data_IF_766624612237
#
_entry.id   IF_766624612237
#
_cell.length_a   1.000
_cell.length_b   1.000
_cell.length_c   1.000
_cell.angle_alpha   90.00
_cell.angle_beta   90.00
_cell.angle_gamma   90.00
#
_symmetry.space_group_name_H-M   'P 1'
#
loop_
_entity.id
_entity.type
_entity.pdbx_description
1 polymer ?
#
# COMPACT_ATOMS: atom_id res chain seq x y z
N UNK A 1 15.30 19.86 -1.51
CA UNK A 1 15.45 20.57 -0.15
C UNK A 1 16.17 19.60 0.52
N UNK A 2 16.46 20.06 1.69
CA UNK A 2 16.85 19.79 3.33
C UNK A 2 16.40 18.91 4.04
N UNK A 3 15.25 18.08 3.72
CA UNK A 3 14.32 17.20 3.63
C UNK A 3 14.84 16.01 4.52
N UNK A 4 15.80 15.05 3.32
CA UNK A 4 16.61 14.20 3.61
C UNK A 4 17.75 14.36 4.80
N UNK A 5 17.93 15.18 5.21
CA UNK A 5 18.91 15.56 6.55
C UNK A 5 18.40 15.79 7.98
N UNK A 6 17.22 15.79 7.71
CA UNK A 6 15.79 15.55 9.13
C UNK A 6 15.74 14.41 9.14
N UNK A 7 16.02 13.04 9.03
CA UNK A 7 15.84 12.07 9.29
C UNK A 7 17.26 11.43 10.27
N UNK A 8 16.54 11.26 11.66
CA UNK A 8 17.41 11.05 12.34
C UNK A 8 18.09 9.27 12.31
N UNK A 9 19.67 9.54 13.02
CA UNK A 9 21.04 8.82 11.91
C UNK A 9 20.41 7.12 12.49
N UNK A 10 19.32 7.05 14.02
CA UNK A 10 18.55 5.56 14.74
C UNK A 10 18.28 5.36 13.21
N UNK A 11 16.84 6.23 13.04
CA UNK A 11 15.86 5.73 11.48
C UNK A 11 17.07 5.68 10.31
N UNK A 12 17.93 5.93 10.12
CA UNK A 12 18.25 5.87 8.80
C UNK A 12 19.07 4.76 8.75
N UNK A 13 19.85 4.30 10.08
CA UNK A 13 20.86 2.63 10.14
C UNK A 13 18.97 1.76 10.32
N UNK A 14 18.35 2.00 11.02
CA UNK A 14 17.13 0.86 10.79
C UNK A 14 16.45 0.65 9.02
N UNK A 15 16.91 1.79 8.33
CA UNK A 15 16.33 1.64 7.03
C UNK A 15 16.80 1.10 6.21
N UNK A 16 18.12 1.31 6.67
CA UNK A 16 19.26 0.33 5.82
C UNK A 16 19.53 -1.14 6.28
N UNK A 17 18.86 -1.33 7.62
CA UNK A 17 19.02 -2.97 8.20
C UNK A 17 17.98 -3.51 7.37
N UNK A 18 16.30 -2.75 7.34
CA UNK A 18 15.46 -3.24 6.84
C UNK A 18 15.30 -3.43 4.99
N UNK A 19 16.32 -2.47 4.18
CA UNK A 19 16.69 -2.86 3.11
C UNK A 19 17.74 -4.33 2.50
N UNK A 20 18.22 -3.74 3.48
CA UNK A 20 19.52 -5.27 3.58
C UNK A 20 18.80 -6.30 3.87
N UNK A 21 17.97 -6.28 4.65
CA UNK A 21 17.22 -7.90 5.05
C UNK A 21 16.05 -8.31 3.64
N UNK A 22 15.35 -6.81 3.23
CA UNK A 22 14.65 -7.26 1.80
C UNK A 22 15.89 -7.97 0.66
N UNK A 23 16.95 -7.24 0.74
CA UNK A 23 17.51 -8.39 -0.90
C UNK A 23 17.85 -9.87 -0.13
N UNK A 24 18.20 -9.56 1.08
CA UNK A 24 18.52 -11.25 1.51
C UNK A 24 17.17 -12.13 1.47
N UNK A 25 15.93 -11.66 1.74
CA UNK A 25 15.28 -12.16 1.42
C UNK A 25 14.81 -13.05 0.02
N UNK A 26 15.05 -11.40 -0.83
CA UNK A 26 14.88 -11.71 -2.74
C UNK A 26 16.10 -12.61 -3.17
N UNK A 27 17.24 -12.60 -2.24
CA UNK A 27 18.33 -13.83 -2.38
C UNK A 27 17.88 -15.25 -2.66
N UNK A 28 17.14 -15.40 -1.25
CA UNK A 28 16.59 -16.75 -0.60
C UNK A 28 15.43 -16.77 -1.14
N UNK A 29 14.94 -16.18 -2.01
CA UNK A 29 13.43 -16.42 -2.39
C UNK A 29 12.30 -16.57 -1.35
N UNK A 30 12.64 -16.13 -0.37
CA UNK A 30 11.53 -16.42 0.72
C UNK A 30 10.00 -16.06 0.06
N UNK A 31 9.12 -17.24 0.44
CA UNK A 31 8.19 -17.40 0.20
C UNK A 31 7.06 -16.10 0.70
N UNK A 32 6.93 -15.17 1.38
CA UNK A 32 6.29 -14.21 1.80
C UNK A 32 7.02 -13.05 2.21
N UNK A 33 8.60 -13.11 1.81
CA UNK A 33 9.19 -11.64 2.40
C UNK A 33 10.06 -11.47 0.98
N UNK A 34 10.55 -10.28 0.69
CA UNK A 34 9.95 -8.60 1.32
C UNK A 34 8.26 -8.58 1.81
N UNK A 35 8.22 -7.90 2.40
CA UNK A 35 6.83 -7.34 2.93
C UNK A 35 6.77 -5.90 1.43
N UNK A 36 5.48 -5.47 1.17
CA UNK A 36 4.97 -4.63 0.61
C UNK A 36 3.89 -3.64 1.22
N UNK A 37 3.82 -2.15 1.46
CA UNK A 37 3.77 -1.64 2.16
C UNK A 37 3.12 -0.19 1.11
N UNK A 38 1.60 -0.35 0.95
CA UNK A 38 1.17 0.58 -0.17
C UNK A 38 1.61 2.28 0.09
N UNK A 39 2.01 2.73 0.85
CA UNK A 39 2.32 4.38 1.38
C UNK A 39 3.12 4.66 0.32
N UNK A 40 4.22 4.03 -0.19
CA UNK A 40 5.07 4.82 -1.56
C UNK A 40 5.63 3.47 -2.24
N UNK A 41 5.17 3.23 -3.28
CA UNK A 41 5.15 1.74 -4.24
C UNK A 41 5.27 2.14 -5.86
N UNK A 42 5.77 1.45 -6.50
CA UNK A 42 5.86 1.98 -8.35
C UNK A 42 5.58 0.23 -8.61
N UNK A 43 5.08 -0.08 -9.38
CA UNK A 43 4.59 -1.05 -9.73
C UNK A 43 4.69 -1.10 -11.81
N UNK A 44 5.17 -1.81 -12.35
CA UNK A 44 4.83 -1.69 -13.67
C UNK A 44 3.71 -1.82 -14.13
N UNK A 45 3.41 -0.96 -14.96
CA UNK A 45 1.58 -1.45 -15.59
C UNK A 45 1.06 -2.09 -15.91
N UNK A 46 1.85 -3.33 -16.83
CA UNK A 46 1.63 -4.24 -17.16
C UNK A 46 1.55 -5.70 -16.37
N UNK A 47 2.20 -5.41 -15.24
CA UNK A 47 2.39 -6.43 -13.87
C UNK A 47 1.49 -6.19 -12.93
N UNK A 48 0.84 -4.79 -12.90
CA UNK A 48 -0.33 -4.63 -12.11
C UNK A 48 -1.94 -4.71 -13.02
N UNK A 49 -1.61 -4.78 -14.43
CA UNK A 49 -3.29 -5.10 -15.40
C UNK A 49 -2.82 -6.38 -15.34
N UNK A 50 -1.68 -7.24 -14.93
CA UNK A 50 -2.30 -8.63 -15.64
C UNK A 50 -2.45 -9.21 -14.33
N UNK A 51 -2.76 -8.72 -13.31
CA UNK A 51 -3.27 -9.33 -11.80
C UNK A 51 -4.74 -8.65 -11.79
N UNK A 52 -5.18 -7.97 -12.55
CA UNK A 52 -6.23 -7.01 -12.04
C UNK A 52 -6.18 -6.12 -11.21
N UNK A 53 -4.83 -5.30 -10.92
CA UNK A 53 -5.15 -4.24 -9.56
C UNK A 53 -5.50 -4.95 -8.12
N UNK A 54 -5.92 -3.95 -7.34
CA UNK A 54 -5.98 -3.87 -5.85
C UNK A 54 -7.86 -4.87 -5.90
N UNK A 55 -7.78 -5.41 -4.83
CA UNK A 55 -9.24 -6.10 -4.38
C UNK A 55 -10.37 -5.11 -4.01
N UNK A 56 -11.16 -4.57 -4.04
CA UNK A 56 -11.95 -3.78 -3.99
C UNK A 56 -12.63 -4.20 -2.68
N UNK A 57 -12.91 -5.52 -2.63
CA UNK A 57 -13.68 -6.49 -1.61
C UNK A 57 -12.46 -6.10 -0.05
N UNK A 58 -11.86 -5.51 -0.36
CA UNK A 58 -11.19 -4.83 1.37
C UNK A 58 -11.52 -3.92 1.25
N UNK A 59 -12.50 -3.46 3.02
CA UNK A 59 -13.24 -2.42 3.02
C UNK A 59 -12.35 -2.15 4.32
N UNK A 60 -12.38 -1.01 4.59
CA UNK A 60 -11.62 -0.38 6.20
C UNK A 60 -10.41 -0.35 5.67
N UNK A 61 -9.93 -0.69 7.80
CA UNK A 61 -8.21 -0.97 6.86
C UNK A 61 -7.73 -2.56 7.08
N UNK A 62 -6.89 -2.69 6.17
CA UNK A 62 -5.92 -3.76 5.99
C UNK A 62 -5.50 -5.11 5.46
N UNK A 63 -4.64 -5.53 5.09
CA UNK A 63 -4.70 -6.31 4.18
C UNK A 63 -4.87 -6.52 2.73
N UNK A 64 -4.97 -5.23 2.52
CA UNK A 64 -5.13 -5.08 1.09
C UNK A 64 -3.68 -5.02 0.07
N UNK A 65 -2.79 -4.49 1.00
CA UNK A 65 -1.62 -4.44 0.28
C UNK A 65 -0.68 -6.14 0.58
N UNK A 66 -0.93 -6.86 1.55
CA UNK A 66 -0.21 -7.93 1.72
C UNK A 66 -1.38 -8.74 0.61
N UNK A 67 -2.41 -8.45 -0.13
CA UNK A 67 -3.83 -9.37 -1.15
C UNK A 67 -2.77 -9.13 -2.50
N UNK A 68 -2.49 -7.41 -2.35
CA UNK A 68 -1.70 -6.80 -3.60
C UNK A 68 -0.61 -8.19 -3.81
N UNK A 69 0.43 -8.21 -3.02
CA UNK A 69 2.10 -8.61 -2.90
C UNK A 69 1.56 -10.08 -3.17
N UNK A 70 0.35 -10.74 -2.74
CA UNK A 70 0.89 -12.15 -3.01
C UNK A 70 0.31 -12.34 -4.49
N UNK A 71 -0.52 -11.42 -4.74
CA UNK A 71 -1.04 -11.78 -6.33
C UNK A 71 0.22 -11.40 -7.43
N UNK A 72 1.00 -10.58 -7.06
CA UNK A 72 2.12 -10.13 -7.81
C UNK A 72 3.40 -10.71 -7.50
N UNK A 73 3.20 -11.63 -6.33
CA UNK A 73 4.41 -13.00 -6.28
C UNK A 73 3.98 -14.11 -7.22
N UNK A 74 2.63 -14.39 -7.07
CA UNK A 74 2.41 -15.24 -7.79
C UNK A 74 2.07 -15.77 -9.41
N UNK A 75 2.37 -14.15 -10.14
CA UNK A 75 2.96 -14.29 -11.77
C UNK A 75 4.03 -14.10 -11.36
N UNK A 76 5.02 -14.22 -10.56
CA UNK A 76 6.68 -14.07 -10.67
C UNK A 76 7.20 -12.97 -10.34
N UNK A 77 6.25 -11.79 -10.24
CA UNK A 77 7.13 -10.53 -9.67
C UNK A 77 7.74 -10.57 -8.30
N UNK A 78 8.99 -9.52 -8.28
CA UNK A 78 9.47 -9.73 -7.47
C UNK A 78 9.55 -8.54 -6.64
N UNK A 79 9.41 -8.62 -5.34
CA UNK A 79 9.10 -7.06 -4.17
C UNK A 79 10.40 -6.73 -4.25
N UNK A 80 10.93 -5.50 -4.78
CA UNK A 80 12.50 -4.79 -4.55
C UNK A 80 12.19 -3.72 -3.06
N UNK A 81 12.72 -3.05 -2.27
CA UNK A 81 12.87 -2.39 -1.41
C UNK A 81 13.22 -0.81 -1.60
N UNK A 82 12.37 -0.28 -1.41
CA UNK A 82 13.03 1.47 -2.31
C UNK A 82 13.98 2.34 -0.91
N UNK A 83 13.74 1.59 0.31
CA UNK A 83 14.26 2.19 1.55
C UNK A 83 15.82 2.39 1.66
N UNK A 84 16.50 2.39 0.49
CA UNK A 84 17.83 2.58 0.25
C UNK A 84 17.73 4.47 -0.28
N UNK A 85 16.83 4.39 -1.08
CA UNK A 85 16.65 5.63 -1.97
C UNK A 85 15.68 6.92 -1.63
N UNK A 86 14.87 6.20 -0.65
CA UNK A 86 13.55 7.22 -0.62
C UNK A 86 13.72 7.34 1.21
N UNK A 87 13.26 8.28 1.27
CA UNK A 87 12.74 8.75 2.76
C UNK A 87 11.52 9.43 2.76
N UNK A 88 10.43 8.72 3.39
CA UNK A 88 9.05 9.12 3.17
C UNK A 88 8.45 10.04 4.78
N UNK A 89 7.95 11.21 4.65
CA UNK A 89 7.01 11.54 5.63
C UNK A 89 6.05 11.05 5.69
N UNK A 90 5.35 10.72 7.00
CA UNK A 90 3.84 10.70 7.48
C UNK A 90 3.42 11.83 7.81
N UNK A 91 2.45 12.75 7.19
CA UNK A 91 1.49 13.49 7.84
C UNK A 91 0.77 13.31 8.66
N UNK A 92 1.31 13.78 10.43
CA UNK A 92 0.29 12.79 11.27
C UNK A 92 -1.36 13.28 11.36
N UNK A 93 -1.57 12.16 11.04
CA UNK A 93 -3.67 12.40 11.82
C UNK A 93 -3.43 11.28 12.69
N UNK A 94 -5.23 11.37 13.14
CA UNK A 94 -6.03 10.10 13.85
C UNK A 94 -5.81 9.19 13.26
N UNK A 95 -6.24 8.11 13.71
CA UNK A 95 -5.82 6.37 13.34
C UNK A 95 -7.68 6.73 12.70
N UNK A 96 -7.88 5.82 11.65
CA UNK A 96 -9.05 5.40 10.90
C UNK A 96 -9.92 4.53 12.12
N UNK A 97 -11.29 4.92 12.21
CA UNK A 97 -12.26 4.04 13.62
C UNK A 97 -12.58 2.42 13.13
N UNK A 98 -11.82 2.21 11.51
CA UNK A 98 -11.63 0.91 11.19
C UNK A 98 -10.37 0.15 11.93
N UNK A 99 -9.47 1.39 12.37
CA UNK A 99 -7.95 0.41 12.76
C UNK A 99 -8.07 -0.89 13.94
N UNK A 100 -7.58 -1.82 13.95
CA UNK A 100 -8.15 -2.90 14.70
C UNK A 100 -6.89 -2.77 15.87
N UNK A 101 -6.64 -2.72 17.03
CA UNK A 101 -5.43 -2.45 18.34
C UNK A 101 -4.76 -3.64 17.18
N UNK A 102 -5.18 -4.76 17.35
CA UNK A 102 -3.70 -5.90 16.92
C UNK A 102 -4.48 -6.02 14.98
N UNK A 103 -3.35 -6.15 14.00
CA UNK A 103 -3.30 -6.22 12.74
C UNK A 103 -4.59 -7.65 12.71
N UNK A 104 -3.83 -9.04 13.50
CA UNK A 104 -4.72 -9.67 12.76
C UNK A 104 -6.14 -10.01 13.50
N UNK A 105 -6.81 -8.83 14.23
CA UNK A 105 -7.93 -8.90 14.77
C UNK A 105 -8.63 -7.86 13.46
N UNK A 106 -8.12 -7.88 12.54
CA UNK A 106 -8.82 -6.89 11.52
C UNK A 106 -10.05 -7.61 10.93
N UNK A 107 -11.02 -7.00 10.32
CA UNK A 107 -12.19 -7.48 10.05
C UNK A 107 -11.79 -8.28 8.18
N UNK A 108 -10.60 -7.65 8.08
CA UNK A 108 -10.25 -8.65 6.80
C UNK A 108 -9.27 -9.52 6.86
N UNK A 109 -9.14 -9.68 7.76
CA UNK A 109 -7.87 -11.11 8.05
C UNK A 109 -8.17 -12.55 7.73
N UNK A 110 -9.73 -12.38 7.90
CA UNK A 110 -10.52 -13.89 7.13
C UNK A 110 -10.53 -14.32 5.75
N UNK A 111 -11.10 -12.85 5.16
CA UNK A 111 -10.93 -12.49 4.07
C UNK A 111 -9.49 -13.27 3.06
N UNK A 112 -8.42 -11.98 3.76
CA UNK A 112 -6.96 -12.15 3.17
C UNK A 112 -6.63 -13.72 3.18
N UNK A 113 -7.20 -14.66 4.02
CA UNK A 113 -6.66 -15.88 4.43
C UNK A 113 -7.56 -16.97 3.31
N UNK A 114 -8.53 -16.63 3.02
CA UNK A 114 -9.28 -17.18 2.08
C UNK A 114 -8.75 -18.50 1.11
N UNK A 115 -8.94 -19.65 0.96
CA UNK A 115 -8.91 -20.46 0.44
C UNK A 115 -8.90 -20.06 -1.18
N UNK A 116 -7.82 -20.75 -2.24
CA UNK A 116 -8.27 -20.54 -3.79
C UNK A 116 -8.22 -19.29 -4.30
N UNK A 117 -7.29 -17.96 -3.33
CA UNK A 117 -6.95 -16.76 -4.29
C UNK A 117 -6.56 -17.07 -5.65
N UNK A 118 -6.85 -16.73 -7.00
CA UNK A 118 -5.99 -16.74 -7.87
C UNK A 118 -5.12 -15.23 -8.04
N UNK A 119 -4.83 -15.84 -8.74
CA UNK A 119 -3.27 -14.47 -9.76
C UNK A 119 -3.97 -13.18 -10.08
N UNK A 120 -4.96 -13.12 -10.71
CA UNK A 120 -6.34 -12.43 -10.94
C UNK A 120 -7.22 -11.75 -10.11
N UNK A 121 -7.21 -11.21 -9.77
CA UNK A 121 -8.33 -10.33 -9.32
C UNK A 121 -9.32 -9.83 -9.68
N UNK A 122 -10.90 -10.98 -8.85
CA UNK A 122 -12.01 -11.00 -9.77
C UNK A 122 -12.95 -9.47 -9.56
N UNK A 123 -12.61 -8.98 -8.29
CA UNK A 123 -13.46 -7.38 -8.52
C UNK A 123 -12.17 -6.36 -8.27
N UNK A 124 -11.26 -6.41 -9.40
CA UNK A 124 -10.15 -5.49 -9.77
C UNK A 124 -10.77 -4.09 -10.40
N UNK A 125 -9.91 -3.96 -11.20
CA UNK A 125 -9.50 -2.33 -12.15
C UNK A 125 -10.24 -2.75 -13.51
N UNK A 126 -10.04 -4.00 -13.80
CA UNK A 126 -10.78 -4.09 -15.18
C UNK A 126 -12.39 -3.84 -15.67
N UNK A 127 -13.38 -3.73 -14.46
CA UNK A 127 -14.48 -2.95 -14.40
C UNK A 127 -14.61 -1.48 -14.51
N UNK A 128 -13.28 -0.84 -14.71
CA UNK A 128 -13.58 0.65 -14.76
C UNK A 128 -12.77 0.52 -16.69
N UNK A 129 -12.33 -0.27 -17.24
CA UNK A 129 -11.91 -0.39 -18.47
C UNK A 129 -12.88 -0.97 -19.15
N UNK A 130 -13.95 -1.53 -18.67
CA UNK A 130 -14.82 -1.80 -19.74
C UNK A 130 -16.10 -0.79 -19.54
N UNK A 131 -16.01 0.17 -19.38
CA UNK A 131 -17.17 1.34 -19.40
C UNK A 131 -18.32 1.16 -18.29
N UNK A 132 -17.75 0.16 -17.30
CA UNK A 132 -19.16 0.56 -16.29
C UNK A 132 -18.78 1.67 -15.27
N UNK A 133 -17.65 1.87 -15.46
CA UNK A 133 -17.29 3.93 -15.04
C UNK A 133 -17.90 5.03 -15.03
N UNK A 134 -18.64 5.56 -14.37
CA UNK A 134 -18.65 7.38 -14.62
C UNK A 134 -17.85 7.91 -13.81
N UNK A 135 -17.44 8.87 -14.60
CA UNK A 135 -16.49 9.60 -14.30
C UNK A 135 -17.24 11.24 -13.78
N UNK A 136 -17.52 11.42 -12.96
CA UNK A 136 -18.41 13.10 -12.64
C UNK A 136 -16.49 13.65 -12.06
N UNK A 137 -16.63 14.66 -12.56
CA UNK A 137 -15.45 15.77 -12.75
C UNK A 137 -15.99 17.03 -11.41
N UNK A 138 -15.84 17.19 -10.29
CA UNK A 138 -16.08 18.79 -10.14
C UNK A 138 -14.54 19.24 -9.40
N UNK A 139 -14.61 20.55 -9.43
CA UNK A 139 -13.88 21.53 -9.23
C UNK A 139 -13.92 21.75 -7.76
N UNK A 140 -12.90 21.36 -7.15
CA UNK A 140 -13.30 21.66 -5.32
C UNK A 140 -12.74 23.28 -5.54
N UNK A 141 -13.58 23.60 -4.47
CA UNK A 141 -13.37 25.15 -4.23
C UNK A 141 -13.11 25.47 -2.68
N UNK A 142 -11.71 25.80 -2.93
CA UNK A 142 -11.75 26.06 -1.20
C UNK A 142 -12.65 26.65 -0.11
N UNK A 143 -13.19 26.18 0.87
CA UNK A 143 -13.84 26.70 1.55
C UNK A 143 -13.87 28.05 2.17
N UNK A 144 -14.80 29.16 2.27
CA UNK A 144 -14.40 29.97 2.94
C UNK A 144 -13.90 30.03 4.28
N UNK A 145 -12.74 30.50 5.16
CA UNK A 145 -12.31 30.06 6.18
C UNK A 145 -13.14 30.55 7.22
N UNK A 146 -13.51 29.91 8.27
CA UNK A 146 -14.11 30.54 9.29
C UNK A 146 -13.50 30.86 10.09
N UNK A 147 -13.54 32.54 10.64
CA UNK A 147 -12.62 33.51 11.66
C UNK A 147 -13.84 33.29 12.66
N UNK A 148 -13.14 32.42 13.49
CA UNK A 148 -14.11 32.58 14.42
C UNK A 148 -13.93 34.07 15.22
N UNK A 149 -14.96 34.57 15.87
CA UNK A 149 -14.77 35.90 16.28
C UNK A 149 -13.33 35.71 17.43
N UNK A 150 -12.82 36.18 17.77
CA UNK A 150 -11.81 36.37 18.79
C UNK A 150 -12.54 36.80 20.14
N UNK A 151 -12.43 35.88 21.11
CA UNK A 151 -13.41 35.93 22.23
C UNK A 151 -14.39 36.25 22.89
#
# INVERSE_FOLDING_TARGET
GRFMDLADPAELSKLRKMAWRAELHNWLRHPTKPKLFGGNIGIHRADYERINGYDENFRGWGCEDDDLRLRLRSVGVRIRSILRWTRTYHLWHPKSDTTPTKWKDGANVEYLLRANRTAYCENGLDKYLRGEASVSVSKWSRPAVRTSPAA
#
